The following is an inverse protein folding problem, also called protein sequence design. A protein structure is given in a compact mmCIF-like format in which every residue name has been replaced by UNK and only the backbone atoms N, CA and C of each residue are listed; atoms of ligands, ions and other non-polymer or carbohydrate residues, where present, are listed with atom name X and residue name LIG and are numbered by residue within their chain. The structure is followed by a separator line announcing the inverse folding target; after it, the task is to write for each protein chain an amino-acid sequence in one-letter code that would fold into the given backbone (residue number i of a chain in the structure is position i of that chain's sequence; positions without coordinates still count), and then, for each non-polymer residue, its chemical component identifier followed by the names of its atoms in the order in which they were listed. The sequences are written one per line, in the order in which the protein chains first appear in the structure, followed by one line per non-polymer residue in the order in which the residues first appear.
data_IF_423223431788
#
_entry.id   IF_423223431788
#
_cell.length_a   1.000
_cell.length_b   1.000
_cell.length_c   1.000
_cell.angle_alpha   90.00
_cell.angle_beta   90.00
_cell.angle_gamma   90.00
#
_symmetry.space_group_name_H-M   'P 1'
#
loop_
_entity.id
_entity.type
_entity.pdbx_description
1 polymer ?
#
# COMPACT_ATOMS: atom_id res chain seq x y z
N UNK A 1 3.21 6.07 0.99
CA UNK A 1 2.18 5.37 1.96
C UNK A 1 1.82 7.10 2.14
N UNK A 2 0.46 7.01 3.03
CA UNK A 2 -0.55 7.95 3.65
C UNK A 2 -0.69 7.57 4.45
N UNK A 3 -0.36 7.63 6.04
CA UNK A 3 -0.53 7.76 7.67
C UNK A 3 -1.39 8.56 8.27
N UNK A 4 -2.79 8.67 8.24
CA UNK A 4 -2.85 9.84 9.45
C UNK A 4 -2.83 9.66 10.78
N UNK A 5 -2.82 10.62 11.59
CA UNK A 5 -2.90 10.58 13.12
C UNK A 5 -1.08 10.89 13.36
N UNK A 6 -0.26 10.57 12.49
CA UNK A 6 1.58 10.05 12.56
C UNK A 6 2.27 11.58 12.61
N UNK A 7 2.99 12.15 13.34
CA UNK A 7 3.92 13.21 13.56
C UNK A 7 4.81 12.78 12.32
N UNK A 8 5.38 14.07 11.19
CA UNK A 8 5.86 13.72 10.87
C UNK A 8 7.56 13.52 11.42
N UNK A 9 8.63 12.82 10.67
CA UNK A 9 9.92 12.41 10.99
C UNK A 9 10.41 11.82 10.20
N UNK A 10 11.84 11.71 10.34
CA UNK A 10 12.73 10.80 9.53
C UNK A 10 12.48 9.35 10.05
N UNK A 11 12.14 8.55 9.07
CA UNK A 11 12.16 7.07 8.91
C UNK A 11 12.48 6.26 8.11
N UNK A 12 13.73 4.97 7.95
CA UNK A 12 13.79 4.46 6.66
C UNK A 12 12.80 3.72 6.43
N UNK A 13 11.83 3.01 7.05
CA UNK A 13 10.45 2.49 7.15
C UNK A 13 9.57 3.07 7.53
N UNK A 14 7.89 1.97 7.44
CA UNK A 14 7.38 2.50 8.56
C UNK A 14 6.90 1.09 8.86
N UNK A 15 7.52 1.23 10.31
CA UNK A 15 7.00 -0.31 11.33
C UNK A 15 5.79 0.19 12.29
N UNK A 16 4.58 -0.66 11.73
CA UNK A 16 3.22 0.05 12.40
C UNK A 16 3.61 -0.70 14.20
N UNK A 17 4.69 -1.45 14.26
CA UNK A 17 4.63 -1.84 15.78
C UNK A 17 5.18 -0.66 16.51
N UNK A 18 6.12 0.41 15.29
CA UNK A 18 6.32 1.45 16.62
C UNK A 18 5.92 2.91 16.31
N UNK A 19 4.34 2.84 15.54
CA UNK A 19 3.44 3.77 15.57
C UNK A 19 2.31 3.15 15.79
N UNK A 20 2.38 2.93 16.57
CA UNK A 20 0.78 2.85 17.73
C UNK A 20 0.26 1.56 17.07
N UNK A 21 0.61 0.86 16.27
CA UNK A 21 0.21 0.19 15.62
C UNK A 21 -0.84 0.84 14.75
N UNK A 22 -0.92 2.07 14.00
CA UNK A 22 -1.82 2.69 13.49
C UNK A 22 -1.03 2.38 12.00
N UNK A 23 -1.96 1.39 11.03
CA UNK A 23 -1.52 1.19 9.48
C UNK A 23 -1.73 2.37 8.75
N UNK A 24 -0.87 2.03 7.61
CA UNK A 24 -1.58 2.97 6.45
C UNK A 24 -2.95 3.06 5.68
N UNK A 25 -3.22 4.35 5.68
CA UNK A 25 -5.06 4.18 5.13
C UNK A 25 -4.91 4.35 3.57
N UNK A 26 -3.28 4.70 2.84
CA UNK A 26 -3.05 4.87 1.58
C UNK A 26 -1.80 4.11 1.38
N UNK A 27 -1.55 3.47 0.30
CA UNK A 27 -0.46 2.46 -0.08
C UNK A 27 -0.60 3.10 -1.65
N UNK A 28 0.84 2.98 -2.07
CA UNK A 28 1.62 3.23 -3.40
C UNK A 28 2.66 2.26 -3.68
N UNK A 29 2.23 1.28 -4.71
CA UNK A 29 3.61 0.71 -4.70
C UNK A 29 4.03 0.91 -6.38
N UNK A 30 5.17 1.19 -6.42
CA UNK A 30 5.71 1.13 -7.85
C UNK A 30 6.37 0.68 -8.40
N UNK A 31 6.13 -0.19 -9.34
CA UNK A 31 6.51 -1.17 -10.52
C UNK A 31 8.08 -1.20 -10.74
N UNK A 32 8.77 -2.26 -10.60
CA UNK A 32 10.44 -2.09 -10.83
C UNK A 32 10.57 -3.80 -11.41
N UNK A 33 10.83 -3.72 -12.50
CA UNK A 33 11.52 -4.85 -13.18
C UNK A 33 11.28 -6.25 -12.88
N UNK A 34 12.02 -6.33 -11.26
CA UNK A 34 11.76 -7.85 -10.88
C UNK A 34 10.73 -7.69 -10.40
N UNK A 35 9.61 -7.08 -10.73
CA UNK A 35 8.20 -7.31 -9.20
C UNK A 35 7.86 -8.46 -10.49
N UNK A 36 6.88 -9.85 -10.03
CA UNK A 36 5.73 -10.79 -10.16
C UNK A 36 4.94 -10.33 -10.15
N UNK A 37 3.69 -11.37 -10.59
CA UNK A 37 1.95 -10.73 -10.73
C UNK A 37 1.76 -11.83 -9.23
N UNK A 38 2.47 -12.38 -9.14
CA UNK A 38 2.27 -13.47 -7.69
C UNK A 38 2.68 -12.60 -6.57
N UNK A 39 3.28 -12.05 -6.33
CA UNK A 39 4.01 -10.77 -5.25
C UNK A 39 2.98 -9.78 -5.18
N UNK A 40 3.00 -9.55 -6.36
CA UNK A 40 2.10 -7.54 -6.21
C UNK A 40 0.49 -8.19 -6.03
N UNK A 41 0.14 -9.48 -5.84
CA UNK A 41 -1.41 -9.86 -5.45
C UNK A 41 -1.26 -10.54 -3.90
N UNK A 42 0.20 -11.05 -3.44
CA UNK A 42 0.11 -11.09 -2.26
C UNK A 42 0.26 -9.93 -1.23
N UNK A 43 1.35 -8.72 -1.79
CA UNK A 43 0.63 -7.22 -1.20
C UNK A 43 -0.69 -7.12 -1.11
N UNK A 44 -1.40 -6.53 -2.49
CA UNK A 44 -2.54 -6.76 -2.42
C UNK A 44 -3.54 -6.81 -1.32
N UNK A 45 -3.30 -8.56 -1.32
CA UNK A 45 -4.18 -9.12 0.03
C UNK A 45 -3.41 -8.66 1.42
N UNK A 46 -2.49 -8.58 0.94
CA UNK A 46 -1.74 -8.41 2.66
C UNK A 46 -2.47 -7.20 3.23
N UNK A 47 -2.01 -5.70 2.09
CA UNK A 47 -2.93 -4.90 2.72
C UNK A 47 -4.39 -4.63 2.96
N UNK A 48 -5.05 -5.48 2.46
CA UNK A 48 -6.25 -5.59 2.49
C UNK A 48 -6.98 -6.05 3.93
N UNK A 49 -6.09 -7.14 3.96
CA UNK A 49 -6.19 -7.84 5.46
C UNK A 49 -6.13 -7.01 6.49
N UNK A 50 -5.04 -5.68 6.39
CA UNK A 50 -3.93 -5.16 7.33
C UNK A 50 -5.17 -3.44 7.86
N UNK A 51 -6.07 -3.66 6.83
CA UNK A 51 -6.88 -2.63 7.02
C UNK A 51 -6.63 -0.97 6.40
N UNK A 52 -5.76 -1.47 5.31
CA UNK A 52 -5.23 -0.02 4.25
C UNK A 52 -6.67 0.43 3.01
N UNK A 53 -7.32 1.18 3.28
CA UNK A 53 -8.56 1.64 2.58
C UNK A 53 -8.37 1.89 0.89
N UNK A 54 -6.93 2.35 0.58
CA UNK A 54 -6.77 2.41 -0.77
C UNK A 54 -5.44 2.14 -1.28
N UNK A 55 -4.89 1.20 -2.29
CA UNK A 55 -4.33 1.10 -2.80
C UNK A 55 -4.24 0.82 -4.40
N UNK A 56 -2.77 1.67 -4.49
CA UNK A 56 -2.27 2.43 -6.04
C UNK A 56 -1.15 1.21 -6.32
N UNK A 57 -1.10 1.08 -7.34
CA UNK A 57 0.16 0.81 -8.53
C UNK A 57 0.84 1.15 -9.32
N UNK A 58 1.70 1.94 -9.70
CA UNK A 58 2.10 2.24 -10.65
C UNK A 58 3.34 1.66 -11.67
N UNK A 59 2.76 1.74 -12.70
CA UNK A 59 4.00 0.81 -13.98
C UNK A 59 4.28 1.88 -14.57
N UNK A 60 5.74 2.29 -14.51
CA UNK A 60 6.60 3.79 -15.18
C UNK A 60 6.80 3.25 -16.52
N UNK A 61 6.98 1.79 -16.79
CA UNK A 61 7.13 1.67 -17.97
C UNK A 61 6.10 1.63 -19.10
N UNK A 62 5.20 1.64 -18.34
CA UNK A 62 3.81 1.83 -19.22
C UNK A 62 2.78 2.93 -19.21
N UNK A 63 3.45 3.84 -18.15
CA UNK A 63 2.88 5.26 -17.69
C UNK A 63 0.90 4.69 -17.14
N UNK A 64 1.22 3.99 -16.58
CA UNK A 64 -0.06 3.32 -15.99
C UNK A 64 -0.30 3.26 -14.88
N UNK A 65 -1.60 3.64 -14.09
CA UNK A 65 -1.79 3.63 -12.80
C UNK A 65 -3.28 2.99 -12.34
N UNK A 66 -3.02 1.77 -11.86
CA UNK A 66 -4.17 1.01 -11.07
C UNK A 66 -4.02 1.41 -10.08
N UNK A 67 -5.66 1.92 -9.80
CA UNK A 67 -6.16 2.28 -7.87
C UNK A 67 -7.37 1.04 -7.57
N UNK A 68 -7.26 0.90 -7.09
CA UNK A 68 -7.97 0.12 -5.56
C UNK A 68 -8.56 0.21 -4.84
N UNK A 69 -9.76 0.39 -4.37
CA UNK A 69 -10.55 1.51 -3.39
C UNK A 69 -11.27 0.18 -2.20
N UNK A 70 -10.98 0.45 -0.88
CA UNK A 70 -11.67 -0.98 -0.36
C UNK A 70 -13.22 -0.52 -0.22
N UNK A 71 -13.88 -1.44 -0.33
CA UNK A 71 -15.37 -1.74 0.32
C UNK A 71 -15.83 -2.88 0.48
N UNK A 72 -16.26 -3.21 0.88
CA UNK A 72 -17.13 -4.32 2.28
C UNK A 72 -16.41 -5.39 2.37
N UNK A 73 -15.04 -5.14 2.60
CA UNK A 73 -13.66 -6.05 2.92
C UNK A 73 -13.62 -6.26 1.90
N UNK A 74 -13.32 -6.00 0.31
CA UNK A 74 -12.83 -6.65 -1.08
C UNK A 74 -11.96 -5.18 -1.35
N UNK A 75 -10.68 -4.97 -2.21
CA UNK A 75 -10.72 -3.93 -3.33
C UNK A 75 -11.49 -4.00 -4.39
N UNK A 76 -11.94 -3.06 -4.49
CA UNK A 76 -12.72 -2.95 -6.25
C UNK A 76 -11.64 -1.95 -7.22
#
# INVERSE_FOLDING_TARGET
MVVFGRPKAHRGSYRQWEEDNIPPQVVFEILSPGNTQDEMDKKKLFYLKHGVEEYYVYDPDRISLEVSIRENNSFK
#
